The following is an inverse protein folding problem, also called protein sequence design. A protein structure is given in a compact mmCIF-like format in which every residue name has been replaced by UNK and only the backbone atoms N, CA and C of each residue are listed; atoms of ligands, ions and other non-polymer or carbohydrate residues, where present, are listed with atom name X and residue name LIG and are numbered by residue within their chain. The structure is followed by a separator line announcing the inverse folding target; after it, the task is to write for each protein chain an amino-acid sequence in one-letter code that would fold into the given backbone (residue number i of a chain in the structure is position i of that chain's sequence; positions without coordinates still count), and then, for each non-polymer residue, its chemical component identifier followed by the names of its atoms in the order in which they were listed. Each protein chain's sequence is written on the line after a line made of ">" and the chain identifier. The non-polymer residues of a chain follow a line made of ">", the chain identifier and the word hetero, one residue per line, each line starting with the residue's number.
data_IF_448129759252
#
_entry.id   IF_448129759252
#
_cell.length_a   1.000
_cell.length_b   1.000
_cell.length_c   1.000
_cell.angle_alpha   90.00
_cell.angle_beta   90.00
_cell.angle_gamma   90.00
#
_symmetry.space_group_name_H-M   'P 1'
#
loop_
_entity.id
_entity.type
_entity.pdbx_description
1 polymer ?
#
# COMPACT_ATOMS: atom_id res chain seq x y z
N UNK A 1 -0.78 -17.50 20.15
CA UNK A 1 -0.88 -19.36 19.65
C UNK A 1 -2.18 -18.55 18.50
N UNK A 2 -1.75 -19.29 17.03
CA UNK A 2 -2.37 -18.70 16.15
C UNK A 2 -3.27 -19.77 15.60
N UNK A 3 -4.67 -19.67 15.80
CA UNK A 3 -6.12 -21.11 15.87
C UNK A 3 -5.70 -20.87 14.35
N UNK A 4 -5.39 -22.61 14.13
CA UNK A 4 -4.74 -23.12 13.04
C UNK A 4 -6.27 -22.90 12.08
N UNK A 5 -5.69 -22.36 10.90
CA UNK A 5 -7.08 -22.52 9.66
C UNK A 5 -7.90 -20.99 9.51
N UNK A 6 -6.97 -20.21 10.24
CA UNK A 6 -7.12 -18.31 10.04
C UNK A 6 -6.42 -17.89 9.89
N UNK A 7 -5.20 -18.59 9.32
CA UNK A 7 -3.68 -17.16 8.74
C UNK A 7 -4.11 -16.49 7.63
N UNK A 8 -4.91 -16.54 7.06
CA UNK A 8 -5.08 -15.79 5.92
C UNK A 8 -6.11 -14.56 6.30
N UNK A 9 -6.85 -14.27 7.56
CA UNK A 9 -7.27 -13.36 8.51
C UNK A 9 -6.24 -13.07 8.89
N UNK A 10 -5.04 -13.14 9.53
CA UNK A 10 -3.98 -12.62 10.23
C UNK A 10 -3.15 -11.78 9.34
N UNK A 11 -2.87 -12.73 8.18
CA UNK A 11 -2.45 -12.05 6.80
C UNK A 11 -2.67 -10.69 6.40
N UNK A 12 -4.24 -10.98 6.19
CA UNK A 12 -4.61 -9.71 5.59
C UNK A 12 -5.28 -8.57 7.10
N UNK A 13 -5.06 -8.55 8.19
CA UNK A 13 -4.78 -7.70 9.01
C UNK A 13 -3.37 -6.89 9.05
N UNK A 14 -2.48 -8.08 9.02
CA UNK A 14 -0.94 -7.40 9.17
C UNK A 14 -0.84 -6.58 7.85
N UNK A 15 -1.52 -6.76 6.91
CA UNK A 15 -1.32 -6.09 5.80
C UNK A 15 -2.25 -4.61 5.42
N UNK A 16 -2.74 -5.07 6.24
CA UNK A 16 -3.72 -3.70 6.34
C UNK A 16 -3.49 -2.74 6.97
N UNK A 17 -2.84 -2.94 8.89
CA UNK A 17 -2.18 -2.17 9.69
C UNK A 17 -0.41 -2.17 8.75
N UNK A 18 -0.22 -2.25 7.96
CA UNK A 18 1.18 -2.16 7.25
C UNK A 18 1.18 -1.24 5.79
N UNK A 19 -0.37 -1.15 5.06
CA UNK A 19 -0.85 0.15 4.75
C UNK A 19 -1.00 1.15 5.11
N UNK A 20 -1.84 1.02 6.27
CA UNK A 20 -2.14 2.47 6.99
C UNK A 20 -0.82 2.58 7.99
N UNK A 21 -0.10 1.80 8.65
CA UNK A 21 0.98 2.64 8.93
C UNK A 21 1.80 3.08 8.12
N UNK A 22 2.01 2.85 6.92
CA UNK A 22 3.24 3.63 6.01
C UNK A 22 2.21 4.81 5.62
N UNK A 23 1.09 5.05 5.00
CA UNK A 23 0.49 6.26 4.62
C UNK A 23 0.63 7.09 5.97
N UNK A 24 0.44 7.08 7.37
CA UNK A 24 0.52 7.51 8.27
C UNK A 24 2.06 7.97 8.64
N UNK A 25 3.25 7.24 8.13
CA UNK A 25 4.38 7.59 8.51
C UNK A 25 4.54 8.32 7.05
N UNK A 26 4.19 8.59 5.94
CA UNK A 26 4.27 9.51 4.66
C UNK A 26 3.83 10.97 4.95
N UNK A 27 2.66 11.20 5.36
CA UNK A 27 1.50 12.24 5.57
C UNK A 27 1.89 12.55 7.06
N UNK A 28 2.55 12.42 7.73
CA UNK A 28 2.37 12.93 9.14
C UNK A 28 1.17 12.66 9.93
N UNK A 29 0.05 12.25 9.68
CA UNK A 29 -0.59 11.66 10.40
C UNK A 29 -0.45 10.46 11.29
N UNK A 30 -2.03 10.73 12.19
CA UNK A 30 -2.63 9.46 13.07
C UNK A 30 -2.54 8.49 12.53
N UNK A 31 -2.45 7.37 12.61
CA UNK A 31 -3.21 5.82 12.27
C UNK A 31 -4.48 6.29 11.62
N UNK A 32 -5.56 6.47 12.20
CA UNK A 32 -6.92 6.66 12.37
C UNK A 32 -7.34 7.61 11.52
N UNK A 33 -6.46 9.08 11.06
CA UNK A 33 -6.80 9.95 10.37
C UNK A 33 -6.26 9.55 8.54
N UNK A 34 -5.05 8.56 8.65
CA UNK A 34 -4.66 7.82 7.57
C UNK A 34 -5.07 7.09 7.24
N UNK A 35 -6.25 5.95 7.97
CA UNK A 35 -7.13 5.30 7.56
C UNK A 35 -8.37 6.30 7.05
N UNK A 36 -8.49 7.17 7.38
CA UNK A 36 -10.12 7.97 6.59
C UNK A 36 -9.24 8.49 5.41
N UNK A 37 -8.47 9.18 5.33
CA UNK A 37 -7.87 9.30 4.22
C UNK A 37 -7.93 8.28 3.08
N UNK A 38 -7.22 7.27 3.59
CA UNK A 38 -7.21 6.08 2.35
C UNK A 38 -8.79 5.71 1.96
N UNK A 39 -9.58 5.76 3.01
CA UNK A 39 -10.96 5.00 2.57
C UNK A 39 -11.71 6.35 1.34
N UNK A 40 -11.58 7.35 2.11
CA UNK A 40 -12.38 8.88 1.19
C UNK A 40 -11.29 8.60 -0.26
N UNK A 41 -9.96 8.51 -0.56
CA UNK A 41 -10.03 8.21 -1.96
C UNK A 41 -10.04 7.25 -2.33
N UNK A 42 -9.76 5.76 -1.92
CA UNK A 42 -10.33 4.62 -2.62
C UNK A 42 -11.83 4.55 -3.02
N UNK A 43 -12.77 4.93 -2.18
CA UNK A 43 -14.30 5.16 -2.22
C UNK A 43 -14.24 6.25 -3.29
N UNK A 44 -13.88 7.48 -3.29
CA UNK A 44 -14.18 8.30 -4.73
C UNK A 44 -13.42 8.26 -5.87
N UNK A 45 -12.58 7.32 -5.82
CA UNK A 45 -11.67 6.79 -7.03
C UNK A 45 -12.45 5.63 -7.59
N UNK A 46 -13.00 4.67 -6.61
CA UNK A 46 -14.20 3.69 -7.22
C UNK A 46 -15.40 4.21 -8.16
N UNK A 47 -16.08 5.16 -7.19
CA UNK A 47 -17.26 5.85 -8.18
C UNK A 47 -16.72 6.62 -9.27
N UNK A 48 -15.71 6.67 -9.25
CA UNK A 48 -15.21 7.63 -11.02
C UNK A 48 -14.63 6.52 -12.06
N UNK A 49 -14.51 5.42 -11.84
CA UNK A 49 -14.20 4.65 -12.43
C UNK A 49 -15.33 4.16 -13.14
N UNK A 50 -15.00 3.31 -14.25
CA UNK A 50 -16.33 2.46 -14.94
C UNK A 50 -16.02 1.16 -14.38
N UNK A 51 -16.95 0.58 -13.98
CA UNK A 51 -17.69 -0.51 -13.62
C UNK A 51 -16.33 -1.72 -13.83
N UNK A 52 -16.06 -2.21 -14.40
CA UNK A 52 -14.89 -3.52 -14.64
C UNK A 52 -13.88 -2.81 -14.09
N UNK A 53 -13.00 -1.40 -14.29
CA UNK A 53 -12.07 -0.89 -13.83
C UNK A 53 -11.88 -0.94 -12.11
N UNK A 54 -12.81 -0.82 -11.52
CA UNK A 54 -13.36 -0.57 -10.65
C UNK A 54 -13.36 -1.96 -9.70
N UNK A 55 -13.60 -2.99 -10.47
CA UNK A 55 -13.63 -4.31 -10.21
C UNK A 55 -12.22 -5.30 -9.97
N UNK A 56 -11.19 -4.42 -11.19
CA UNK A 56 -9.94 -4.57 -11.41
C UNK A 56 -9.20 -4.31 -10.64
N UNK A 57 -9.47 -3.07 -10.49
CA UNK A 57 -8.72 -2.57 -9.01
C UNK A 57 -8.75 -2.95 -7.92
N UNK A 58 -10.20 -3.17 -7.48
CA UNK A 58 -10.17 -3.94 -6.17
C UNK A 58 -9.94 -5.00 -5.69
N UNK A 59 -9.36 -5.96 -7.07
CA UNK A 59 -8.69 -6.85 -6.94
C UNK A 59 -7.53 -7.05 -6.20
N UNK A 60 -6.43 -6.04 -6.53
CA UNK A 60 -5.37 -5.36 -5.64
C UNK A 60 -5.24 -5.24 -4.45
N UNK A 61 -6.38 -5.36 -4.07
CA UNK A 61 -6.35 -4.87 -2.75
C UNK A 61 -6.33 -5.59 -1.57
N UNK A 62 -5.73 -5.75 -0.44
CA UNK A 62 -5.86 -6.72 0.54
C UNK A 62 -7.02 -6.70 1.10
N UNK A 63 -7.04 -8.35 1.51
CA UNK A 63 -8.95 -8.45 1.52
C UNK A 63 -9.53 -7.48 2.93
N UNK A 64 -8.90 -7.26 3.13
CA UNK A 64 -9.73 -6.21 4.72
C UNK A 64 -10.03 -4.82 3.92
N UNK A 65 -9.07 -4.57 2.74
CA UNK A 65 -9.04 -2.90 2.11
C UNK A 65 -10.18 -3.05 1.19
N UNK A 66 -10.05 -4.09 0.70
CA UNK A 66 -11.32 -4.79 -0.60
C UNK A 66 -12.19 -4.30 0.41
N UNK A 67 -12.68 -5.09 1.79
CA UNK A 67 -13.87 -4.89 2.12
C UNK A 67 -14.51 -3.91 2.03
N UNK A 68 -13.39 -3.02 3.01
CA UNK A 68 -13.64 -1.63 3.06
C UNK A 68 -14.08 -0.61 1.30
N UNK A 69 -13.43 -0.83 0.44
CA UNK A 69 -13.80 -0.59 -1.00
C UNK A 69 -14.73 -0.76 -1.48
N UNK A 70 -15.39 -1.90 -1.40
CA UNK A 70 -16.87 -2.14 -1.61
C UNK A 70 -18.09 -1.79 -0.83
N UNK A 71 -17.72 -1.67 0.26
CA UNK A 71 -18.51 -1.12 1.09
C UNK A 71 -19.63 -0.29 0.53
N UNK A 72 -20.58 -0.42 1.05
CA UNK A 72 -21.99 0.95 -0.01
C UNK A 72 -21.99 1.03 -1.49
N UNK A 73 -21.08 0.55 -2.18
CA UNK A 73 -21.04 0.53 -3.43
C UNK A 73 -22.23 0.37 -4.38
N UNK A 74 -22.55 1.19 -5.04
CA UNK A 74 -23.78 1.14 -5.95
C UNK A 74 -23.31 0.97 -7.49
N UNK A 75 -22.86 0.01 -8.10
CA UNK A 75 -22.86 0.00 -9.65
C UNK A 75 -23.50 0.37 -10.44
N UNK A 76 -24.69 0.50 -10.59
CA UNK A 76 -26.11 0.81 -11.60
C UNK A 76 -25.71 2.70 -11.04
N UNK A 77 -25.17 3.03 -10.22
CA UNK A 77 -24.90 4.58 -10.26
C UNK A 77 -23.73 4.95 -10.57
N UNK A 78 -22.06 4.29 -11.51
CA UNK A 78 -21.63 4.19 -11.62
C UNK A 78 -21.39 4.23 -13.67
N UNK A 79 -20.27 4.67 -13.88
CA UNK A 79 -18.92 5.89 -13.29
C UNK A 79 -19.44 7.47 -13.06
N UNK A 80 -19.37 8.00 -12.00
CA UNK A 80 -19.70 9.35 -12.02
C UNK A 80 -18.53 10.08 -12.21
N UNK A 81 -19.28 10.75 -13.20
CA UNK A 81 -18.24 12.06 -13.50
C UNK A 81 -17.68 13.35 -12.88
N UNK A 82 -16.81 13.75 -12.41
CA UNK A 82 -16.46 14.96 -11.73
C UNK A 82 -14.92 15.84 -12.30
N UNK A 83 -15.41 16.86 -12.31
CA UNK A 83 -14.07 17.52 -12.10
C UNK A 83 -12.96 17.00 -10.93
N UNK A 84 -12.04 18.22 -11.39
CA UNK A 84 -10.97 18.05 -9.99
C UNK A 84 -11.44 18.46 -8.71
N UNK A 85 -12.11 19.52 -8.91
CA UNK A 85 -12.75 20.49 -7.70
C UNK A 85 -13.54 19.15 -7.62
N UNK A 86 -14.72 18.80 -7.88
CA UNK A 86 -15.95 18.17 -7.39
C UNK A 86 -15.12 16.53 -6.79
N UNK A 87 -14.42 15.84 -7.27
CA UNK A 87 -13.55 14.92 -6.86
C UNK A 87 -12.85 15.26 -5.74
N UNK A 88 -12.00 16.23 -5.56
CA UNK A 88 -11.35 16.67 -3.81
C UNK A 88 -12.47 17.25 -2.92
N UNK A 89 -13.19 17.32 -3.10
CA UNK A 89 -14.55 17.87 -2.53
C UNK A 89 -15.43 16.95 -2.06
N UNK A 90 -15.85 15.42 -2.94
CA UNK A 90 -16.41 14.04 -2.38
C UNK A 90 -15.05 13.59 -1.72
N UNK A 91 -13.86 13.74 -1.85
CA UNK A 91 -13.23 13.37 -0.71
C UNK A 91 -13.05 13.98 0.59
N UNK A 92 -12.97 15.30 0.64
CA UNK A 92 -13.10 16.00 2.02
C UNK A 92 -14.61 15.60 2.85
N UNK A 93 -15.91 15.28 1.98
CA UNK A 93 -16.62 15.75 2.39
C UNK A 93 -16.71 13.70 3.37
N UNK A 94 -16.48 12.57 2.98
CA UNK A 94 -16.31 11.29 2.91
C UNK A 94 -15.16 11.37 4.43
N UNK A 95 -14.45 12.89 5.02
CA UNK A 95 -13.88 12.53 6.16
C UNK A 95 -14.20 13.39 6.92
N UNK A 96 -14.92 12.65 8.15
CA UNK A 96 -15.36 13.15 9.24
C UNK A 96 -13.97 13.12 10.52
N UNK A 97 -13.13 14.19 10.77
CA UNK A 97 -12.50 14.76 11.70
C UNK A 97 -12.69 16.20 12.24
N UNK A 98 -11.97 16.39 13.34
CA UNK A 98 -11.84 17.49 13.82
C UNK A 98 -10.59 18.41 12.97
N UNK A 99 -9.77 17.85 12.69
CA UNK A 99 -8.62 18.12 12.13
C UNK A 99 -8.67 18.44 10.37
N UNK A 100 -8.25 19.47 10.49
CA UNK A 100 -8.04 19.95 8.11
C UNK A 100 -7.27 18.67 7.98
N UNK A 101 -7.69 17.87 7.19
CA UNK A 101 -6.75 17.58 5.85
C UNK A 101 -6.98 18.11 4.75
N UNK A 102 -6.21 18.25 3.85
CA UNK A 102 -5.71 19.00 2.44
C UNK A 102 -5.79 17.46 1.66
N UNK A 103 -7.36 17.84 1.01
CA UNK A 103 -7.84 16.60 0.00
C UNK A 103 -6.81 16.61 -1.11
N UNK A 104 -5.79 17.37 -1.58
CA UNK A 104 -4.73 17.16 -2.48
C UNK A 104 -3.89 16.76 -2.09
N UNK A 105 -3.24 16.73 -0.86
CA UNK A 105 -2.28 15.60 -0.15
C UNK A 105 -2.36 14.15 0.04
N UNK A 106 -3.69 14.47 0.40
CA UNK A 106 -3.96 13.15 0.82
C UNK A 106 -4.01 11.85 -0.63
N UNK A 107 -4.85 12.86 -1.62
CA UNK A 107 -4.92 11.96 -2.52
C UNK A 107 -3.21 11.49 -3.04
N UNK A 108 -2.76 12.47 -3.40
CA UNK A 108 -1.20 11.98 -3.81
C UNK A 108 -0.90 11.34 -3.17
N UNK A 109 -0.46 11.29 -1.57
CA UNK A 109 -0.13 10.23 -0.92
C UNK A 109 -0.63 8.73 -0.65
N UNK A 110 -2.25 8.97 -0.93
CA UNK A 110 -2.81 7.16 -1.43
C UNK A 110 -2.39 6.85 -2.93
N UNK A 111 -2.23 7.44 -3.38
CA UNK A 111 -1.81 7.80 -4.78
C UNK A 111 -0.35 6.64 -4.92
N UNK A 112 0.72 7.59 -4.19
CA UNK A 112 2.13 7.04 -4.19
C UNK A 112 1.97 5.70 -3.21
N UNK A 113 1.07 5.21 -2.22
CA UNK A 113 0.84 3.80 -1.40
C UNK A 113 0.41 3.31 -2.17
N UNK A 114 -0.49 3.29 -3.22
CA UNK A 114 -1.27 2.61 -4.14
C UNK A 114 0.01 2.00 -5.11
N UNK A 115 1.18 2.77 -5.66
CA UNK A 115 1.82 2.40 -6.56
C UNK A 115 3.34 1.78 -6.28
N UNK A 116 3.27 2.01 -4.66
CA UNK A 116 4.14 1.13 -3.91
C UNK A 116 3.55 -0.38 -3.88
N UNK A 117 2.69 -0.53 -3.84
CA UNK A 117 1.96 -1.88 -3.20
C UNK A 117 1.26 -2.37 -4.51
N UNK A 118 1.05 -2.24 -5.15
CA UNK A 118 0.04 -2.45 -6.41
C UNK A 118 1.10 -2.62 -7.80
N UNK A 119 0.36 -3.55 -9.11
CA UNK A 119 0.93 -3.70 -9.90
C UNK A 119 1.27 -2.17 -10.60
N UNK A 120 2.45 -2.68 -11.80
CA UNK A 120 2.81 -1.20 -12.31
C UNK A 120 1.73 -1.22 -13.68
N UNK A 121 1.66 -2.01 -13.99
CA UNK A 121 0.24 -2.37 -15.03
C UNK A 121 -1.23 -1.78 -14.87
N UNK A 122 -1.62 -2.40 -13.46
CA UNK A 122 -2.89 -1.42 -12.98
C UNK A 122 -2.84 -0.28 -12.75
N UNK A 123 -1.50 0.93 -12.14
CA UNK A 123 -1.81 1.91 -12.34
C UNK A 123 -1.60 2.85 -13.32
N UNK A 124 -1.17 2.06 -14.56
CA UNK A 124 -0.86 2.78 -15.52
C UNK A 124 -2.60 2.57 -16.20
N UNK A 125 -3.27 1.81 -16.00
CA UNK A 125 -4.64 1.64 -16.69
C UNK A 125 -5.58 2.73 -16.01
N UNK A 126 -5.09 2.77 -14.43
CA UNK A 126 -6.20 4.24 -13.68
C UNK A 126 -5.85 5.25 -14.25
N UNK A 127 -4.32 5.38 -14.33
CA UNK A 127 -3.50 6.96 -14.80
C UNK A 127 -4.12 6.95 -16.55
N UNK A 128 -4.21 6.29 -16.84
CA UNK A 128 -5.14 6.35 -18.69
C UNK A 128 -6.52 6.49 -18.61
N UNK A 129 -7.22 6.21 -18.01
CA UNK A 129 -8.75 6.22 -17.53
C UNK A 129 -9.14 7.53 -17.02
N UNK A 130 -8.37 8.07 -16.15
CA UNK A 130 -8.50 9.32 -15.02
C UNK A 130 -8.34 10.54 -16.22
N UNK A 131 -9.23 11.21 -16.31
CA UNK A 131 -9.11 12.72 -16.88
C UNK A 131 -7.62 13.33 -16.76
N UNK A 132 -7.41 14.35 -17.93
CA UNK A 132 -6.29 14.69 -17.53
C UNK A 132 -5.66 15.45 -16.30
N UNK A 133 -7.03 16.43 -15.83
CA UNK A 133 -6.94 17.06 -15.07
C UNK A 133 -6.93 16.75 -13.32
N UNK A 134 -7.24 15.57 -13.44
CA UNK A 134 -7.28 14.48 -12.18
C UNK A 134 -5.98 13.76 -12.33
N UNK A 135 -5.39 14.03 -13.57
CA UNK A 135 -3.56 12.92 -13.67
C UNK A 135 -2.85 14.39 -12.77
N UNK A 136 -2.91 15.41 -12.75
CA UNK A 136 -2.21 16.76 -12.18
C UNK A 136 -2.32 16.44 -10.44
N UNK A 137 -3.14 15.31 -10.13
CA UNK A 137 -2.94 15.55 -8.58
C UNK A 137 -2.20 13.81 -8.07
N UNK A 138 -1.88 13.19 -9.09
CA UNK A 138 -1.08 11.90 -9.46
C UNK A 138 0.50 12.30 -9.19
N UNK A 139 1.55 11.31 -8.60
CA UNK A 139 3.06 11.72 -8.85
C UNK A 139 3.39 11.59 -10.31
N UNK A 140 3.80 12.37 -10.89
CA UNK A 140 4.30 12.38 -12.52
C UNK A 140 5.14 10.82 -12.35
N UNK A 141 4.78 10.30 -13.63
CA UNK A 141 5.73 8.91 -13.70
C UNK A 141 6.98 9.15 -14.11
N UNK A 142 7.29 10.60 -14.42
CA UNK A 142 8.24 10.46 -15.48
C UNK A 142 9.91 10.69 -14.76
N UNK A 143 9.65 10.72 -13.44
CA UNK A 143 11.26 10.21 -12.47
C UNK A 143 11.48 8.71 -12.42
N UNK A 144 10.73 8.06 -13.09
CA UNK A 144 11.08 6.37 -13.10
C UNK A 144 11.96 5.55 -14.41
N UNK A 145 11.76 6.63 -15.64
CA UNK A 145 12.60 6.61 -17.07
C UNK A 145 13.57 6.25 -16.60
N UNK A 146 14.16 6.73 -15.98
CA UNK A 146 15.83 7.13 -16.07
C UNK A 146 16.11 5.93 -15.19
N UNK A 147 15.65 4.70 -14.62
CA UNK A 147 16.50 3.92 -13.55
C UNK A 147 15.83 2.34 -14.02
N UNK A 148 16.00 2.08 -14.77
CA UNK A 148 15.86 0.74 -15.43
C UNK A 148 16.82 -0.20 -14.54
N UNK A 149 16.26 -0.98 -13.75
CA UNK A 149 16.80 -1.47 -12.69
C UNK A 149 17.22 -0.72 -10.97
N UNK A 150 16.46 0.33 -10.57
CA UNK A 150 16.51 -0.04 -9.37
C UNK A 150 15.29 0.49 -8.08
N UNK A 151 14.92 -0.73 -7.62
CA UNK A 151 13.99 -0.47 -6.50
C UNK A 151 14.32 1.14 -6.39
N UNK A 152 13.11 1.34 -6.10
CA UNK A 152 12.62 3.08 -5.16
C UNK A 152 13.16 2.96 -4.00
N UNK A 153 13.21 4.19 -3.33
CA UNK A 153 13.84 4.34 -2.24
C UNK A 153 13.10 3.70 -1.06
N UNK A 154 11.41 3.93 -1.39
CA UNK A 154 10.72 3.52 -0.79
C UNK A 154 10.19 2.20 -0.81
N UNK A 155 10.73 1.32 -1.69
CA UNK A 155 10.92 -0.23 -1.87
C UNK A 155 11.97 -0.67 -1.06
N UNK A 156 13.00 0.10 -1.20
CA UNK A 156 14.26 -0.21 -0.81
C UNK A 156 14.05 -0.42 1.22
N UNK A 157 13.79 0.56 1.51
CA UNK A 157 13.06 1.05 2.73
C UNK A 157 12.15 0.14 3.40
N UNK A 158 11.15 -0.37 2.63
CA UNK A 158 10.09 -1.39 3.24
C UNK A 158 10.90 -2.64 2.92
N UNK A 159 11.80 -3.09 1.87
CA UNK A 159 12.18 -4.37 1.82
C UNK A 159 13.13 -4.84 2.98
N UNK A 160 13.93 -3.50 4.01
CA UNK A 160 15.02 -3.31 4.60
C UNK A 160 14.34 -3.75 5.56
N UNK A 161 12.60 -2.93 6.05
CA UNK A 161 11.89 -3.66 7.14
C UNK A 161 11.20 -4.59 7.15
N UNK A 162 10.91 -5.08 6.17
CA UNK A 162 10.80 -6.62 5.98
C UNK A 162 11.88 -7.53 5.94
N UNK A 163 12.91 -7.74 5.61
CA UNK A 163 14.15 -8.12 6.40
C UNK A 163 14.26 -8.15 7.62
N UNK A 164 14.15 -7.02 8.77
CA UNK A 164 14.45 -6.97 9.68
C UNK A 164 13.38 -7.45 10.58
N UNK A 165 11.99 -7.49 9.69
CA UNK A 165 11.20 -8.12 10.72
C UNK A 165 11.08 -9.70 10.57
N UNK A 166 11.59 -10.07 9.81
CA UNK A 166 11.53 -11.45 9.47
C UNK A 166 13.15 -11.97 10.29
N UNK A 167 13.89 -10.93 10.23
CA UNK A 167 15.04 -11.64 10.79
C UNK A 167 14.81 -11.64 12.41
N UNK A 168 13.87 -10.51 13.08
CA UNK A 168 13.57 -10.85 14.51
C UNK A 168 12.52 -11.73 14.91
N UNK A 169 11.65 -12.36 13.69
CA UNK A 169 10.44 -12.97 14.02
C UNK A 169 11.85 -14.77 13.98
N UNK A 170 12.76 -15.11 13.00
CA UNK A 170 13.82 -15.99 12.89
C UNK A 170 14.74 -15.95 14.23
N UNK A 171 14.68 -14.78 14.73
CA UNK A 171 15.33 -14.74 16.16
C UNK A 171 14.80 -15.39 17.56
N UNK A 172 13.25 -14.70 17.39
CA UNK A 172 12.51 -15.05 18.24
C UNK A 172 12.03 -17.21 18.69
N UNK A 173 11.78 -17.12 17.28
CA UNK A 173 11.82 -18.78 16.89
C UNK A 173 12.82 -19.81 16.78
N UNK A 174 13.96 -18.70 17.47
CA UNK A 174 15.08 -20.13 16.99
C UNK A 174 15.33 -20.69 15.66
N UNK A 175 14.70 -20.18 14.72
CA UNK A 175 14.77 -21.16 13.28
C UNK A 175 16.01 -21.96 13.07
N UNK A 176 17.19 -21.07 13.57
CA UNK A 176 18.59 -21.73 12.83
C UNK A 176 18.55 -22.48 13.62
N UNK A 177 18.17 -23.36 14.71
CA UNK A 177 18.23 -24.38 15.49
C UNK A 177 18.17 -25.46 15.19
N UNK A 178 17.06 -25.78 14.89
CA UNK A 178 16.29 -26.76 13.94
C UNK A 178 16.75 -26.97 12.90
N UNK A 179 17.43 -26.76 11.89
CA UNK A 179 17.98 -26.89 10.48
C UNK A 179 19.26 -27.55 10.88
N UNK A 180 18.85 -29.02 9.39
CA UNK A 180 20.25 -29.86 9.64
C UNK A 180 21.77 -29.23 9.55
N UNK A 181 22.79 -30.01 10.26
CA UNK A 181 23.76 -29.31 10.88
C UNK A 181 24.28 -28.94 9.35
N UNK A 182 24.36 -29.45 8.42
CA UNK A 182 25.01 -29.22 7.09
C UNK A 182 24.79 -27.70 6.69
N UNK A 183 23.45 -27.25 6.85
CA UNK A 183 22.81 -25.95 6.66
C UNK A 183 23.69 -25.03 7.85
N UNK A 184 22.83 -25.64 8.90
CA UNK A 184 23.62 -24.52 9.82
C UNK A 184 25.18 -23.82 9.58
N UNK A 185 25.74 -24.85 10.05
CA UNK A 185 27.07 -24.87 9.44
C UNK A 185 27.29 -23.69 7.81
N UNK A 186 26.80 -23.89 7.10
CA UNK A 186 26.92 -23.08 5.90
C UNK A 186 25.99 -21.60 6.17
N UNK A 187 24.92 -21.75 6.83
CA UNK A 187 24.57 -19.87 7.35
C UNK A 187 25.83 -19.41 7.95
N UNK A 188 26.46 -20.21 9.33
CA UNK A 188 27.38 -19.65 10.21
C UNK A 188 28.53 -19.12 9.52
N UNK A 189 29.35 -19.35 8.61
CA UNK A 189 29.85 -19.53 7.47
C UNK A 189 29.95 -17.98 6.63
N UNK A 190 28.86 -17.93 6.18
CA UNK A 190 28.15 -16.83 5.13
C UNK A 190 27.89 -15.30 6.32
N UNK A 191 27.43 -15.94 7.85
CA UNK A 191 27.42 -14.95 8.72
C UNK A 191 28.65 -14.23 9.12
N UNK A 192 29.88 -14.96 9.41
CA UNK A 192 31.11 -14.47 9.57
C UNK A 192 31.91 -13.78 8.53
N UNK A 193 31.60 -14.14 6.97
CA UNK A 193 31.57 -13.56 6.06
C UNK A 193 31.46 -12.09 5.76
N UNK A 194 30.22 -12.24 5.94
CA UNK A 194 29.21 -10.82 5.94
C UNK A 194 29.99 -10.00 7.29
N UNK A 195 29.97 -10.31 8.05
CA UNK A 195 30.18 -9.50 9.07
C UNK A 195 31.86 -9.09 8.97
N UNK A 196 32.84 -9.88 9.01
CA UNK A 196 34.09 -9.32 7.83
C UNK A 196 34.32 -8.35 7.11
N UNK A 197 33.11 -8.24 5.81
CA UNK A 197 32.89 -7.08 4.67
C UNK A 197 32.00 -6.07 5.47
N UNK A 198 31.71 -5.91 6.64
CA UNK A 198 31.55 -4.43 7.48
C UNK A 198 32.40 -3.81 8.61
N UNK A 199 33.18 -4.05 8.65
CA UNK A 199 34.42 -3.56 9.76
C UNK A 199 35.31 -3.44 8.28
#
# INVERSE_FOLDING_TARGET
>A
MSEQGLEVLDSTYHKTQEWIGQLAENSHLEKGDAYKALRAVLLTLRDRLPIQEAVHFGAQLPMLIRGLYYDGWKPSETPIKMSREQFLEAIKEKIVTDRFMDPVRMTHDVVVLLQDHMSPGEMSNVKQILPKELRTLLPDSANQNGAGNMATANQKRAARKNIKKAARTAKKKRTVAHLPKRTRTALGKEGAKAAKKKR
#
